data_IF_859612328971
#
_entry.id   IF_859612328971
#
_cell.length_a   1.000
_cell.length_b   1.000
_cell.length_c   1.000
_cell.angle_alpha   90.00
_cell.angle_beta   90.00
_cell.angle_gamma   90.00
#
_symmetry.space_group_name_H-M   'P 1'
#
loop_
_entity.id
_entity.type
_entity.pdbx_description
1 polymer ?
#
# COMPACT_ATOMS: atom_id res chain seq x y z
N UNK A 1 -10.49 14.42 4.71
CA UNK A 1 -10.17 14.49 3.56
C UNK A 1 -11.12 13.06 2.98
N UNK A 2 -12.37 12.98 2.78
CA UNK A 2 -12.77 12.05 2.35
C UNK A 2 -13.18 12.30 0.96
N UNK A 3 -12.43 11.77 0.05
CA UNK A 3 -12.65 11.36 -1.08
C UNK A 3 -14.30 10.18 -1.05
N UNK A 4 -14.73 10.91 -1.81
CA UNK A 4 -15.93 9.93 -2.36
C UNK A 4 -15.66 9.05 -4.05
N UNK A 5 -15.87 7.72 -3.55
CA UNK A 5 -15.95 6.81 -4.98
C UNK A 5 -17.33 6.58 -5.05
N UNK A 6 -17.99 7.82 -5.97
CA UNK A 6 -19.32 7.65 -6.29
C UNK A 6 -19.72 6.23 -6.60
N UNK A 7 -20.27 5.35 -6.22
CA UNK A 7 -21.55 4.44 -6.32
C UNK A 7 -20.99 3.11 -5.65
N UNK A 8 -21.77 3.07 -4.40
CA UNK A 8 -21.94 1.73 -3.41
C UNK A 8 -21.88 0.71 -4.39
N UNK A 9 -20.96 -0.14 -4.52
CA UNK A 9 -21.19 -0.90 -5.42
C UNK A 9 -20.00 -0.91 -6.62
N UNK A 10 -19.06 -0.11 -6.71
CA UNK A 10 -18.01 -0.18 -7.54
C UNK A 10 -17.33 -1.07 -7.71
N UNK A 11 -16.21 -1.15 -8.43
CA UNK A 11 -15.31 -2.81 -8.49
C UNK A 11 -14.10 -1.53 -7.51
N UNK A 12 -14.21 -0.33 -7.69
CA UNK A 12 -13.19 0.74 -6.94
C UNK A 12 -13.65 0.56 -5.29
N UNK A 13 -14.69 1.16 -5.28
CA UNK A 13 -15.91 0.74 -3.69
C UNK A 13 -15.32 -0.56 -2.97
N UNK A 14 -15.46 -1.40 -3.54
CA UNK A 14 -14.99 -2.92 -3.37
C UNK A 14 -13.36 -3.18 -3.24
N UNK A 15 -12.47 -2.71 -3.95
CA UNK A 15 -11.09 -2.75 -3.81
C UNK A 15 -10.50 -2.11 -2.75
N UNK A 16 -11.56 -0.64 -2.57
CA UNK A 16 -10.77 0.34 -1.14
C UNK A 16 -11.32 -0.24 0.25
N UNK A 17 -12.65 -1.15 0.24
CA UNK A 17 -12.94 -1.40 1.44
C UNK A 17 -11.98 -2.69 1.88
N UNK A 18 -11.78 -3.34 1.30
CA UNK A 18 -10.86 -5.03 1.00
C UNK A 18 -9.53 -4.00 1.40
N UNK A 19 -9.22 -3.05 0.43
CA UNK A 19 -7.58 -2.62 1.04
C UNK A 19 -7.91 -2.06 2.58
N UNK A 20 -8.94 -0.98 2.98
CA UNK A 20 -8.92 -0.34 3.74
C UNK A 20 -8.74 -1.80 5.25
N UNK A 21 -9.41 -2.75 5.24
CA UNK A 21 -10.22 -4.28 6.29
C UNK A 21 -8.93 -4.79 6.39
N UNK A 22 -8.00 -4.91 5.03
CA UNK A 22 -6.93 -6.02 4.77
C UNK A 22 -5.52 -6.02 4.26
N UNK A 23 -5.11 -4.52 3.50
CA UNK A 23 -4.39 -4.32 3.22
C UNK A 23 -3.68 -3.65 4.43
N UNK A 24 -2.24 -3.60 3.38
CA UNK A 24 -0.77 -2.99 4.67
C UNK A 24 -1.22 -1.37 4.04
N UNK A 25 -0.36 -0.51 4.90
CA UNK A 25 -0.20 0.86 4.93
C UNK A 25 0.45 1.40 3.51
N UNK A 26 1.51 0.36 2.94
CA UNK A 26 1.11 0.46 1.40
C UNK A 26 0.40 0.79 0.52
N UNK A 27 -0.56 -0.58 0.91
CA UNK A 27 -1.29 -0.43 -0.25
C UNK A 27 -2.74 0.05 -0.21
N UNK A 28 -2.74 0.70 0.77
CA UNK A 28 -3.89 1.58 0.80
C UNK A 28 -3.18 3.19 0.26
N UNK A 29 -2.17 3.86 0.80
CA UNK A 29 -1.28 4.51 0.02
C UNK A 29 -1.34 4.46 -1.47
N UNK A 30 -0.82 3.02 -2.02
CA UNK A 30 -1.00 3.48 -3.17
C UNK A 30 -2.33 3.20 -4.00
N UNK A 31 -3.28 2.81 -3.16
CA UNK A 31 -4.65 3.48 -4.11
C UNK A 31 -5.36 4.56 -3.38
N UNK A 32 -4.84 5.30 -2.52
CA UNK A 32 -5.42 6.48 -2.40
C UNK A 32 -4.34 7.59 -3.48
N UNK A 33 -3.10 7.39 -4.12
CA UNK A 33 -2.60 7.89 -5.24
C UNK A 33 -3.26 7.77 -6.89
N UNK A 34 -3.55 6.44 -6.88
CA UNK A 34 -3.61 5.79 -8.31
C UNK A 34 -5.28 6.51 -8.17
N UNK A 35 -5.89 6.33 -7.51
CA UNK A 35 -7.40 6.26 -7.34
C UNK A 35 -8.58 7.59 -6.78
N UNK A 36 -7.28 7.93 -5.94
CA UNK A 36 -8.02 9.09 -4.95
C UNK A 36 -7.58 10.48 -4.65
N UNK A 37 -6.71 10.50 -6.09
CA UNK A 37 -5.59 11.82 -6.36
C UNK A 37 -4.60 12.37 -5.02
N UNK A 38 -4.43 11.35 -4.29
CA UNK A 38 -3.25 12.21 -3.09
C UNK A 38 -2.01 12.09 -4.13
N UNK A 39 -1.25 13.13 -3.04
CA UNK A 39 0.37 13.30 -3.29
C UNK A 39 0.97 11.52 -3.28
N UNK A 40 1.73 11.14 -3.71
CA UNK A 40 2.69 10.69 -3.84
C UNK A 40 3.96 10.59 -2.48
N UNK A 41 3.62 11.48 -1.69
CA UNK A 41 4.80 11.31 -0.38
C UNK A 41 4.42 10.24 0.76
N UNK A 42 2.90 10.31 0.99
CA UNK A 42 2.27 9.84 1.93
C UNK A 42 3.01 7.95 1.67
N UNK A 43 3.08 7.38 -0.10
CA UNK A 43 3.56 6.51 -0.49
C UNK A 43 4.76 6.28 -0.19
N UNK A 44 5.45 6.95 -0.38
CA UNK A 44 7.40 7.14 -0.41
C UNK A 44 7.63 6.69 0.97
N UNK A 45 6.75 7.26 2.16
CA UNK A 45 7.11 7.61 3.03
C UNK A 45 7.01 5.75 4.10
N UNK A 46 5.75 5.16 3.42
CA UNK A 46 5.20 3.60 3.92
C UNK A 46 5.96 2.83 3.20
N UNK A 47 6.40 3.19 1.88
CA UNK A 47 7.71 2.05 1.56
C UNK A 47 8.89 2.66 2.52
N UNK A 48 9.27 3.66 2.20
CA UNK A 48 10.42 3.42 3.09
C UNK A 48 10.79 2.49 4.24
N UNK A 49 9.86 2.85 5.29
CA UNK A 49 9.49 1.51 6.03
C UNK A 49 10.01 0.28 5.95
N UNK A 50 10.07 -0.42 4.73
CA UNK A 50 10.82 -1.69 4.22
C UNK A 50 11.91 -1.25 3.59
N UNK A 51 12.82 -0.60 3.79
CA UNK A 51 13.95 -0.36 3.32
C UNK A 51 15.12 -1.06 4.29
N UNK A 52 16.10 -1.66 4.32
CA UNK A 52 17.24 -2.19 4.57
C UNK A 52 18.26 -1.04 5.11
N UNK A 53 19.29 -1.17 6.05
CA UNK A 53 20.29 -0.32 5.81
C UNK A 53 21.52 -0.80 4.91
N UNK A 54 21.44 -2.11 3.73
CA UNK A 54 22.07 -2.44 2.98
C UNK A 54 21.99 -1.69 1.75
N UNK A 55 20.77 -1.07 1.90
CA UNK A 55 19.78 -0.61 0.67
C UNK A 55 19.01 -1.12 -0.10
N UNK A 56 18.46 -2.56 0.57
CA UNK A 56 17.26 -3.44 0.22
C UNK A 56 16.17 -3.13 0.74
N UNK A 57 15.44 -3.61 0.23
CA UNK A 57 13.93 -3.98 0.90
C UNK A 57 13.70 -5.35 1.89
N UNK A 58 13.11 -5.10 2.63
CA UNK A 58 12.95 -6.65 3.56
C UNK A 58 11.21 -6.33 4.59
N UNK A 59 10.89 -6.87 5.36
CA UNK A 59 9.89 -6.75 5.91
C UNK A 59 8.46 -7.22 5.67
N UNK A 60 8.59 -8.55 4.62
CA UNK A 60 7.53 -9.04 4.18
C UNK A 60 6.91 -7.89 2.90
N UNK A 61 8.26 -7.38 2.49
CA UNK A 61 6.97 -6.24 1.45
C UNK A 61 7.16 -7.15 0.29
N UNK A 62 6.98 -8.25 -0.12
CA UNK A 62 7.34 -8.69 -1.16
C UNK A 62 6.25 -9.51 -0.61
N UNK A 63 5.05 -10.15 -1.67
CA UNK A 63 4.03 -10.72 -1.04
C UNK A 63 3.95 -12.48 -0.92
N UNK A 64 4.89 -13.15 -1.32
CA UNK A 64 4.85 -14.44 -1.23
C UNK A 64 5.36 -15.13 0.60
N UNK A 65 5.99 -13.94 0.92
CA UNK A 65 6.41 -14.68 2.18
C UNK A 65 6.43 -12.99 3.34
N UNK A 66 6.01 -13.26 4.41
CA UNK A 66 6.00 -12.05 5.39
C UNK A 66 6.82 -12.49 6.58
N UNK A 67 8.18 -12.12 6.05
CA UNK A 67 9.45 -12.29 7.11
C UNK A 67 9.95 -11.00 7.10
N UNK A 68 10.86 -10.97 8.42
CA UNK A 68 11.98 -10.14 8.66
C UNK A 68 13.32 -9.76 7.54
N UNK A 69 13.32 -10.83 6.81
CA UNK A 69 14.52 -11.13 5.83
C UNK A 69 14.22 -10.65 4.56
N UNK A 70 15.27 -9.67 3.33
CA UNK A 70 14.84 -9.77 2.16
C UNK A 70 14.92 -10.88 1.75
N UNK A 71 14.25 -11.24 0.77
CA UNK A 71 14.42 -12.28 -0.53
C UNK A 71 15.09 -12.54 -1.16
N UNK A 72 16.10 -12.98 -1.94
CA UNK A 72 17.10 -13.65 -2.70
C UNK A 72 16.04 -13.23 -4.23
N UNK A 73 16.49 -12.30 -5.22
CA UNK A 73 15.77 -12.47 -6.43
C UNK A 73 16.56 -13.82 -7.68
#
# INVERSE_FOLDING_TARGET
MTQNFSGAGSVLDRAATFLWTSGRVLEQRRFEVLFGGADGAGLVAALAAYRTGDGGFAYGLEPDVRGPAAQPL
#
